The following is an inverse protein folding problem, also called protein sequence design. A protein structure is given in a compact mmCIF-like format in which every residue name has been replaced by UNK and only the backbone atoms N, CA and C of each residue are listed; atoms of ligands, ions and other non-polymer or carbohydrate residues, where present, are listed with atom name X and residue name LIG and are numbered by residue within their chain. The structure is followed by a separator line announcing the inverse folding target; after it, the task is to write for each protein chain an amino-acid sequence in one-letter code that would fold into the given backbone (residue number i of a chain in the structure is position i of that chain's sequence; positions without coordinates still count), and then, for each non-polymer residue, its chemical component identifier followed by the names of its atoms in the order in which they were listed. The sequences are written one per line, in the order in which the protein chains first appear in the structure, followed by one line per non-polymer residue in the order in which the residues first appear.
data_IF_472120423077
#
_entry.id   IF_472120423077
#
_cell.length_a   1.000
_cell.length_b   1.000
_cell.length_c   1.000
_cell.angle_alpha   90.00
_cell.angle_beta   90.00
_cell.angle_gamma   90.00
#
_symmetry.space_group_name_H-M   'P 1'
#
loop_
_entity.id
_entity.type
_entity.pdbx_description
1 polymer ?
#
# COMPACT_ATOMS: atom_id res chain seq x y z
N UNK A 1 21.26 -23.85 21.46
CA UNK A 1 21.53 -22.18 20.85
C UNK A 1 20.57 -21.83 20.11
N UNK A 2 20.28 -20.43 20.31
CA UNK A 2 18.85 -20.30 20.00
C UNK A 2 18.97 -19.74 18.10
N UNK A 3 18.02 -20.64 17.99
CA UNK A 3 18.30 -20.31 15.96
C UNK A 3 17.64 -18.60 16.07
N UNK A 4 18.73 -17.74 16.07
CA UNK A 4 18.55 -16.49 15.24
C UNK A 4 17.64 -16.68 14.09
N UNK A 5 16.88 -16.06 13.79
CA UNK A 5 15.76 -16.19 12.64
C UNK A 5 16.36 -14.81 11.62
N UNK A 6 16.88 -14.72 11.02
CA UNK A 6 17.62 -14.15 9.60
C UNK A 6 16.26 -13.40 9.16
N UNK A 7 15.46 -13.58 9.27
CA UNK A 7 13.97 -13.18 9.06
C UNK A 7 13.53 -11.86 9.63
N UNK A 8 13.91 -11.53 11.16
CA UNK A 8 13.90 -10.17 11.62
C UNK A 8 14.57 -9.44 11.27
N UNK A 9 15.48 -9.59 10.92
CA UNK A 9 16.47 -8.46 10.83
C UNK A 9 16.72 -8.12 9.00
N UNK A 10 16.23 -8.64 8.12
CA UNK A 10 15.99 -8.78 6.58
C UNK A 10 14.31 -7.59 6.61
N UNK A 11 13.72 -8.07 7.78
CA UNK A 11 12.16 -7.20 7.59
C UNK A 11 12.57 -5.80 8.08
N UNK A 12 13.55 -6.04 9.34
CA UNK A 12 13.89 -4.42 9.91
C UNK A 12 14.90 -3.43 9.18
N UNK A 13 16.00 -4.40 8.23
CA UNK A 13 16.17 -3.61 7.10
C UNK A 13 15.63 -3.20 5.67
N UNK A 14 14.33 -4.19 5.30
CA UNK A 14 13.46 -3.52 4.48
C UNK A 14 12.88 -2.41 5.13
N UNK A 15 12.27 -2.34 6.00
CA UNK A 15 11.48 -1.57 6.84
C UNK A 15 12.37 -0.15 6.56
N UNK A 16 13.37 -0.29 7.08
CA UNK A 16 14.72 0.72 7.30
C UNK A 16 14.88 1.75 5.86
N UNK A 17 14.97 0.49 4.68
CA UNK A 17 14.98 0.89 3.47
C UNK A 17 14.04 1.98 3.23
N UNK A 18 12.94 1.59 3.32
CA UNK A 18 11.58 2.60 3.10
C UNK A 18 11.51 3.69 4.02
N UNK A 19 11.89 3.68 5.69
CA UNK A 19 11.55 4.74 5.78
C UNK A 19 12.94 5.89 5.37
N UNK A 20 13.93 5.43 5.20
CA UNK A 20 15.43 6.08 5.23
C UNK A 20 15.56 6.58 2.79
N UNK A 21 14.55 5.94 2.07
CA UNK A 21 14.44 6.31 0.68
C UNK A 21 13.91 7.67 0.76
N UNK A 22 14.40 8.71 1.37
CA UNK A 22 14.04 10.08 1.25
C UNK A 22 15.79 10.91 0.98
N UNK A 23 15.99 10.10 -0.38
CA UNK A 23 17.56 11.14 -0.66
C UNK A 23 16.96 12.08 -1.63
N UNK A 24 16.92 13.56 -0.59
CA UNK A 24 16.47 14.79 -1.44
C UNK A 24 17.43 14.85 -2.20
N UNK A 25 16.74 15.66 -3.53
CA UNK A 25 17.90 15.90 -4.21
C UNK A 25 17.10 17.22 -4.42
N UNK A 26 17.44 18.37 -3.82
CA UNK A 26 16.50 19.77 -3.78
C UNK A 26 17.23 20.64 -4.81
N UNK A 27 16.08 20.27 -5.77
CA UNK A 27 16.27 21.65 -7.31
C UNK A 27 14.49 22.00 -7.32
N UNK A 28 14.63 23.46 -6.73
CA UNK A 28 13.42 24.24 -6.64
C UNK A 28 12.53 24.50 -7.79
N UNK A 29 12.20 23.86 -8.84
CA UNK A 29 10.85 24.11 -9.58
C UNK A 29 10.26 22.70 -9.65
N UNK A 30 8.89 23.66 -8.99
CA UNK A 30 7.43 23.14 -8.83
C UNK A 30 6.91 22.96 -9.89
N UNK A 31 7.58 22.59 -11.24
CA UNK A 31 6.74 21.94 -12.77
C UNK A 31 6.47 20.55 -12.45
N UNK A 32 5.83 19.92 -12.75
CA UNK A 32 5.24 18.43 -13.13
C UNK A 32 6.10 18.55 -14.65
N UNK A 33 7.41 18.64 -14.62
CA UNK A 33 7.99 18.13 -16.05
C UNK A 33 7.61 16.70 -16.83
N UNK A 34 6.92 15.83 -16.24
CA UNK A 34 6.65 14.88 -16.69
C UNK A 34 5.18 14.94 -17.36
N UNK A 35 5.24 14.65 -18.92
CA UNK A 35 3.80 14.59 -19.42
C UNK A 35 2.50 13.34 -18.64
N UNK A 36 3.22 12.59 -17.91
CA UNK A 36 2.55 11.29 -17.52
C UNK A 36 2.36 11.57 -15.68
N UNK A 37 1.03 11.35 -15.77
CA UNK A 37 0.50 11.55 -14.19
C UNK A 37 0.86 10.52 -13.45
N UNK A 38 0.74 10.33 -12.01
CA UNK A 38 0.85 9.19 -11.26
C UNK A 38 0.21 8.33 -11.28
N UNK A 39 -1.54 8.35 -11.73
CA UNK A 39 -1.92 7.56 -11.92
C UNK A 39 -1.75 6.98 -13.37
N UNK A 40 -1.20 7.36 -14.18
CA UNK A 40 -0.67 6.47 -15.18
C UNK A 40 -0.02 5.22 -15.23
N UNK A 41 0.17 5.22 -13.60
CA UNK A 41 1.12 3.92 -13.19
C UNK A 41 0.43 2.99 -12.76
N UNK A 42 -0.54 4.07 -12.07
CA UNK A 42 -1.60 2.85 -10.85
C UNK A 42 -2.38 0.75 -11.44
N UNK A 43 -2.26 1.02 -13.16
CA UNK A 43 -2.92 -0.20 -13.75
C UNK A 43 -1.52 -1.47 -13.29
N UNK A 44 -0.74 -0.99 -13.60
CA UNK A 44 0.50 -1.45 -13.63
C UNK A 44 1.04 -1.70 -12.44
N UNK A 45 0.96 -0.97 -10.90
CA UNK A 45 1.37 -1.47 -10.03
C UNK A 45 -0.36 -2.49 -9.09
N UNK A 46 -1.43 -1.54 -9.62
CA UNK A 46 -2.25 -2.66 -9.00
C UNK A 46 -2.03 -4.50 -9.27
N UNK A 47 -1.36 -4.57 -10.46
CA UNK A 47 -1.39 -5.57 -11.30
C UNK A 47 -0.02 -6.56 -10.65
N UNK A 48 0.92 -5.91 -10.58
CA UNK A 48 1.78 -6.58 -10.12
C UNK A 48 1.98 -6.77 -8.37
N UNK A 49 1.32 -5.81 -7.65
CA UNK A 49 1.02 -5.90 -6.04
C UNK A 49 -0.09 -7.41 -6.22
N UNK A 50 -1.26 -7.30 -6.81
CA UNK A 50 -2.23 -8.29 -6.87
C UNK A 50 -1.38 -9.86 -6.87
N UNK A 51 -0.18 -9.83 -8.34
CA UNK A 51 0.26 -11.00 -8.63
C UNK A 51 1.11 -11.16 -7.04
N UNK A 52 1.73 -10.54 -6.84
CA UNK A 52 3.04 -11.08 -5.59
C UNK A 52 2.54 -11.25 -4.46
N UNK A 53 1.11 -10.32 -3.83
CA UNK A 53 0.39 -10.85 -2.89
C UNK A 53 -0.23 -12.23 -2.94
N UNK A 54 -1.06 -12.36 -4.08
CA UNK A 54 -1.81 -13.81 -4.28
C UNK A 54 -0.47 -14.84 -4.35
N UNK A 55 0.30 -14.46 -5.14
CA UNK A 55 1.58 -15.87 -4.99
C UNK A 55 2.26 -15.87 -3.84
N UNK A 56 2.59 -15.32 -3.44
CA UNK A 56 2.71 -15.30 -2.13
C UNK A 56 1.98 -15.74 -0.94
N UNK A 57 0.84 -15.48 -0.78
CA UNK A 57 -0.26 -16.05 -0.19
C UNK A 57 -0.44 -17.96 -0.68
N UNK A 58 -0.35 -17.92 -1.72
CA UNK A 58 -0.80 -18.99 -2.19
C UNK A 58 -0.16 -20.48 -2.32
N UNK A 59 1.36 -19.27 -2.61
CA UNK A 59 2.46 -20.81 -2.46
C UNK A 59 3.23 -20.96 -1.15
N UNK A 60 3.52 -19.51 0.03
CA UNK A 60 4.47 -19.54 1.00
C UNK A 60 3.78 -20.41 1.82
N UNK A 61 2.78 -19.74 2.52
CA UNK A 61 1.98 -20.74 3.91
C UNK A 61 1.15 -21.91 3.29
N UNK A 62 0.79 -22.06 1.53
CA UNK A 62 -0.12 -22.73 0.58
C UNK A 62 -1.61 -22.79 1.42
N UNK A 63 -1.99 -21.92 1.25
CA UNK A 63 -3.45 -21.00 1.35
C UNK A 63 -4.60 -22.12 0.54
N UNK A 64 -3.86 -22.66 -0.22
CA UNK A 64 -4.53 -23.78 -1.38
C UNK A 64 -5.85 -23.26 -1.87
N UNK A 65 -6.53 -22.34 -2.07
CA UNK A 65 -7.66 -22.42 -3.05
C UNK A 65 -6.92 -20.72 -3.55
N UNK A 66 -6.66 -21.15 -5.19
CA UNK A 66 -5.60 -19.71 -5.59
C UNK A 66 -7.07 -18.53 -6.09
N UNK A 67 -8.20 -19.24 -6.76
CA UNK A 67 -9.16 -18.23 -6.70
C UNK A 67 -9.63 -17.65 -5.45
N UNK A 68 -10.00 -18.02 -4.59
CA UNK A 68 -9.97 -17.74 -3.37
C UNK A 68 -9.19 -16.50 -2.57
N UNK A 69 -7.87 -16.86 -2.80
CA UNK A 69 -6.43 -16.13 -2.53
C UNK A 69 -6.91 -14.38 -3.45
N UNK A 70 -6.65 -14.59 -4.86
CA UNK A 70 -6.95 -13.61 -5.48
C UNK A 70 -8.28 -12.23 -4.62
N UNK A 71 -9.51 -13.07 -5.09
CA UNK A 71 -10.44 -12.44 -4.44
C UNK A 71 -10.21 -11.97 -3.14
N UNK A 72 -9.92 -12.40 -1.86
CA UNK A 72 -9.62 -11.89 -1.03
C UNK A 72 -8.26 -10.71 -1.06
N UNK A 73 -7.19 -10.71 -1.78
CA UNK A 73 -6.12 -10.50 -1.85
C UNK A 73 -6.83 -8.88 -1.83
N UNK A 74 -7.18 -9.33 -3.41
CA UNK A 74 -8.10 -8.27 -4.43
C UNK A 74 -8.96 -7.25 -3.67
N UNK A 75 -9.92 -7.46 -2.59
CA UNK A 75 -10.68 -7.29 -1.74
C UNK A 75 -9.91 -5.87 -1.08
N UNK A 76 -9.13 -7.03 0.01
CA UNK A 76 -7.88 -5.70 0.82
C UNK A 76 -7.09 -4.87 0.57
N UNK A 77 -6.77 -4.82 -0.73
CA UNK A 77 -6.01 -3.77 -1.56
C UNK A 77 -7.01 -3.30 -2.07
N UNK A 78 -7.95 -3.03 -2.40
CA UNK A 78 -8.72 -2.00 -2.87
C UNK A 78 -9.58 -1.28 -1.68
N UNK A 79 -9.70 -1.93 -0.58
CA UNK A 79 -10.06 -1.52 0.64
C UNK A 79 -8.91 -0.45 1.24
N UNK A 80 -7.67 -1.22 1.04
CA UNK A 80 -6.40 -0.51 1.57
C UNK A 80 -6.00 1.11 0.58
N UNK A 81 -6.42 0.84 -0.42
CA UNK A 81 -5.97 1.61 -1.29
C UNK A 81 -7.44 3.05 -1.33
N UNK A 82 -8.54 2.73 -1.14
CA UNK A 82 -9.88 3.45 -0.86
C UNK A 82 -9.78 3.85 0.60
N UNK A 83 -8.81 3.24 1.65
CA UNK A 83 -9.27 4.05 2.98
C UNK A 83 -8.57 5.40 2.88
N UNK A 84 -8.05 5.67 2.32
CA UNK A 84 -6.97 7.32 2.65
C UNK A 84 -8.08 8.56 1.94
N UNK A 85 -8.74 8.27 0.83
CA UNK A 85 -9.78 9.09 0.06
C UNK A 85 -10.97 8.97 0.99
N UNK A 86 -11.55 7.44 0.83
CA UNK A 86 -12.56 7.54 2.22
C UNK A 86 -12.64 8.71 3.61
N UNK A 87 -11.23 8.39 4.14
CA UNK A 87 -10.73 8.92 4.85
C UNK A 87 -10.96 10.74 5.49
N UNK A 88 -10.41 10.93 4.21
CA UNK A 88 -10.42 12.15 3.92
C UNK A 88 -12.22 12.63 3.63
N UNK A 89 -12.90 12.25 2.34
CA UNK A 89 -13.70 12.55 2.26
C UNK A 89 -14.97 12.64 3.42
N UNK A 90 -14.87 11.69 4.68
CA UNK A 90 -16.10 12.18 5.89
C UNK A 90 -15.47 13.13 6.74
N UNK A 91 -13.90 13.19 6.56
CA UNK A 91 -13.46 14.43 7.13
C UNK A 91 -14.08 15.73 6.72
N UNK A 92 -13.89 16.06 5.42
CA UNK A 92 -14.26 16.97 4.75
C UNK A 92 -15.89 17.19 4.89
N UNK A 93 -16.34 15.79 4.59
CA UNK A 93 -18.34 15.81 5.32
C UNK A 93 -18.48 16.20 6.40
N UNK A 94 -17.77 15.91 7.51
CA UNK A 94 -17.95 16.29 8.93
C UNK A 94 -17.77 17.93 9.34
N UNK A 95 -16.67 18.57 8.77
CA UNK A 95 -16.16 20.04 8.73
C UNK A 95 -16.99 20.72 8.20
N UNK A 96 -17.77 20.45 7.00
CA UNK A 96 -18.45 20.84 6.31
C UNK A 96 -20.24 21.34 7.33
N UNK A 97 -20.43 19.61 7.73
CA UNK A 97 -21.48 19.67 8.33
C UNK A 97 -21.77 20.23 9.55
N UNK A 98 -20.32 20.52 10.09
CA UNK A 98 -20.04 21.38 11.44
C UNK A 98 -20.46 22.67 11.08
N UNK A 99 -20.06 23.58 9.99
CA UNK A 99 -20.10 24.50 9.97
C UNK A 99 -18.61 25.49 9.51
N UNK A 100 -17.41 24.47 9.95
CA UNK A 100 -16.27 24.79 10.40
C UNK A 100 -15.27 25.08 8.71
N UNK A 101 -16.36 24.79 7.81
CA UNK A 101 -15.45 24.56 6.42
C UNK A 101 -17.06 25.37 5.45
N UNK A 102 -16.51 26.44 4.73
CA UNK A 102 -17.18 27.30 3.94
C UNK A 102 -16.73 27.38 2.66
N UNK A 103 -17.41 26.46 1.29
CA UNK A 103 -16.62 25.46 0.35
C UNK A 103 -17.38 24.33 -0.39
N UNK A 104 -17.08 24.28 -1.68
CA UNK A 104 -17.90 22.95 -2.14
C UNK A 104 -17.77 21.62 -2.02
N UNK A 105 -17.84 20.56 -1.57
CA UNK A 105 -17.35 19.50 -1.23
C UNK A 105 -16.58 18.91 -3.13
N UNK A 106 -15.72 18.56 -2.95
CA UNK A 106 -14.81 17.87 -4.21
C UNK A 106 -14.93 16.67 -4.72
N UNK A 107 -15.55 16.77 -6.24
CA UNK A 107 -15.91 15.38 -6.67
C UNK A 107 -14.98 14.03 -6.50
N UNK A 108 -14.79 13.78 -6.91
CA UNK A 108 -13.98 12.05 -6.56
C UNK A 108 -12.78 12.69 -7.70
N UNK A 109 -12.89 12.91 -8.92
CA UNK A 109 -12.02 13.50 -10.20
C UNK A 109 -11.02 14.23 -9.04
N UNK A 110 -12.28 15.38 -8.31
CA UNK A 110 -11.15 16.95 -7.85
C UNK A 110 -10.04 15.86 -6.91
N UNK A 111 -11.09 14.85 -5.71
CA UNK A 111 -10.13 14.68 -4.57
C UNK A 111 -8.91 13.93 -5.61
N UNK A 112 -9.02 12.91 -6.37
CA UNK A 112 -7.68 12.04 -7.76
C UNK A 112 -6.83 13.74 -7.59
N UNK A 113 -7.31 14.57 -8.45
CA UNK A 113 -6.59 15.19 -8.61
C UNK A 113 -5.93 16.29 -7.86
N UNK A 114 -6.51 16.43 -6.62
CA UNK A 114 -5.49 18.03 -5.31
C UNK A 114 -5.24 16.92 -4.42
N UNK A 115 -5.29 15.98 -4.29
CA UNK A 115 -4.50 14.93 -3.27
C UNK A 115 -3.68 14.06 -3.53
N UNK A 116 -2.59 14.62 -3.24
CA UNK A 116 -1.25 13.67 -2.98
C UNK A 116 -1.13 12.41 -2.70
N UNK A 117 -2.40 11.78 -2.15
CA UNK A 117 -2.61 10.84 -1.40
C UNK A 117 -2.13 9.54 -2.06
N UNK A 118 -1.56 9.76 -3.49
CA UNK A 118 -0.99 8.47 -4.06
C UNK A 118 0.10 8.61 -3.80
N UNK A 119 0.56 9.14 -3.18
CA UNK A 119 1.93 9.02 -2.54
C UNK A 119 2.15 7.79 -1.95
N UNK A 120 2.76 6.28 -2.39
CA UNK A 120 2.81 5.27 -1.84
C UNK A 120 4.18 5.44 -0.48
N UNK A 121 3.91 5.89 0.62
CA UNK A 121 4.87 6.43 1.77
C UNK A 121 4.51 4.88 2.87
N UNK A 122 5.30 5.49 3.69
CA UNK A 122 5.56 5.03 5.20
C UNK A 122 4.12 4.90 5.72
N UNK A 123 3.63 5.80 5.63
CA UNK A 123 1.49 5.57 6.13
C UNK A 123 1.01 4.53 5.42
N UNK A 124 0.72 4.72 4.15
CA UNK A 124 0.37 3.33 3.49
C UNK A 124 1.17 1.91 3.94
N UNK A 125 1.63 1.53 4.31
CA UNK A 125 1.92 0.01 4.59
C UNK A 125 1.24 0.06 6.27
N UNK A 126 1.57 1.15 6.88
CA UNK A 126 0.49 0.41 7.79
C UNK A 126 -1.12 0.77 7.77
N UNK A 127 -1.37 1.09 6.75
CA UNK A 127 -2.76 0.90 6.57
C UNK A 127 -3.47 0.02 6.04
N UNK A 128 -2.22 -0.46 4.66
CA UNK A 128 -2.43 -2.05 4.62
C UNK A 128 -2.14 -3.31 5.20
N UNK A 129 -1.44 -3.00 6.14
CA UNK A 129 -1.20 -4.22 7.62
C UNK A 129 -2.21 -4.11 8.27
N UNK A 130 -2.76 -2.96 8.37
CA UNK A 130 -3.62 -3.07 9.39
C UNK A 130 -5.46 -3.87 8.60
N UNK A 131 -5.04 -3.67 7.32
CA UNK A 131 -6.55 -3.99 7.26
C UNK A 131 -6.52 -5.52 6.44
N UNK A 132 -5.12 -5.96 5.64
CA UNK A 132 -4.78 -6.76 5.12
C UNK A 132 -4.88 -7.69 6.50
N UNK A 133 -4.16 -7.91 7.62
CA UNK A 133 -3.93 -8.63 8.57
C UNK A 133 -5.26 -9.10 9.06
N UNK A 134 -6.30 -8.25 9.40
CA UNK A 134 -7.47 -9.16 9.88
C UNK A 134 -8.44 -9.66 8.84
N UNK A 135 -8.41 -9.20 7.63
CA UNK A 135 -9.44 -9.95 6.91
C UNK A 135 -8.45 -11.51 6.31
N UNK A 136 -7.13 -11.45 5.87
CA UNK A 136 -6.61 -12.48 5.06
C UNK A 136 -6.16 -13.20 6.39
N UNK A 137 -5.62 -12.87 7.02
CA UNK A 137 -4.93 -13.87 8.49
C UNK A 137 -6.89 -14.43 8.74
N UNK A 138 -7.76 -13.92 8.77
CA UNK A 138 -8.58 -14.88 9.50
C UNK A 138 -9.40 -15.53 8.17
N UNK A 139 -9.52 -15.20 7.13
CA UNK A 139 -9.82 -15.84 6.14
C UNK A 139 -8.82 -17.20 5.68
N UNK A 140 -7.95 -17.32 6.37
CA UNK A 140 -7.31 -18.04 5.52
C UNK A 140 -6.35 -19.16 6.47
N UNK A 141 -6.33 -18.35 8.36
CA UNK A 141 -5.59 -19.16 9.27
C UNK A 141 -5.79 -20.63 9.63
N UNK A 142 -7.35 -20.74 9.05
CA UNK A 142 -7.60 -22.74 9.48
C UNK A 142 -7.24 -23.64 7.95
N UNK A 143 -6.77 -23.29 6.71
CA UNK A 143 -6.50 -23.78 5.71
C UNK A 143 -4.97 -23.89 5.84
N UNK A 144 -4.26 -23.31 6.64
CA UNK A 144 -2.98 -23.27 6.69
C UNK A 144 -2.06 -23.83 7.62
N UNK A 145 -1.04 -25.05 7.41
CA UNK A 145 -0.26 -25.84 8.68
C UNK A 145 0.27 -24.38 9.61
N UNK A 146 0.64 -23.64 8.99
CA UNK A 146 1.53 -22.41 9.68
C UNK A 146 1.04 -21.42 9.74
N UNK A 147 0.44 -21.35 11.00
CA UNK A 147 -0.53 -19.58 10.63
C UNK A 147 0.63 -18.33 11.44
N UNK A 148 1.73 -18.91 11.87
CA UNK A 148 2.76 -17.57 11.58
C UNK A 148 3.05 -17.40 10.82
N UNK A 149 3.56 -18.62 9.98
CA UNK A 149 4.59 -17.97 8.73
C UNK A 149 3.14 -17.60 7.66
N UNK A 150 1.84 -17.64 7.80
CA UNK A 150 0.85 -16.51 7.01
C UNK A 150 1.21 -15.03 7.49
N UNK A 151 1.22 -15.23 9.33
CA UNK A 151 1.16 -13.78 9.56
C UNK A 151 2.29 -13.05 9.09
N UNK A 152 3.65 -13.54 8.78
CA UNK A 152 4.92 -12.39 8.32
C UNK A 152 4.91 -12.99 6.82
N UNK A 153 3.88 -13.70 5.87
CA UNK A 153 3.94 -13.67 4.80
C UNK A 153 3.25 -12.62 4.19
N UNK A 154 2.00 -12.44 5.02
CA UNK A 154 0.65 -11.28 4.41
C UNK A 154 1.90 -9.80 5.10
N UNK A 155 3.00 -9.83 6.34
CA UNK A 155 3.05 -8.60 6.32
C UNK A 155 4.56 -8.16 5.37
N UNK A 156 5.57 -9.61 4.78
CA UNK A 156 6.58 -9.32 3.90
C UNK A 156 6.14 -8.94 2.74
N UNK A 157 5.10 -9.73 2.03
CA UNK A 157 4.90 -9.37 1.05
C UNK A 157 4.17 -8.13 1.16
N UNK A 158 3.23 -7.41 1.77
CA UNK A 158 2.76 -5.56 1.48
C UNK A 158 4.12 -4.86 1.65
N UNK A 159 5.23 -5.12 2.68
CA UNK A 159 6.20 -4.30 3.02
C UNK A 159 7.06 -4.69 1.30
N UNK A 160 7.49 -5.41 0.57
CA UNK A 160 8.22 -5.92 -0.83
C UNK A 160 7.46 -5.04 -1.65
N UNK A 161 5.99 -5.74 -1.41
CA UNK A 161 5.07 -4.69 -2.72
C UNK A 161 4.91 -2.85 -2.96
N UNK A 162 5.18 -2.63 -1.56
CA UNK A 162 5.16 -1.28 -1.01
C UNK A 162 6.60 -0.54 -1.93
N UNK A 163 7.50 -1.39 -1.26
CA UNK A 163 9.13 -1.04 -1.81
C UNK A 163 9.49 -1.21 -3.03
N UNK A 164 8.73 -1.92 -3.82
CA UNK A 164 8.72 -2.10 -5.37
C UNK A 164 7.92 -0.54 -5.91
N UNK A 165 6.93 -0.56 -5.33
CA UNK A 165 6.20 0.51 -6.17
C UNK A 165 7.02 1.89 -5.89
N UNK A 166 6.98 2.16 -4.45
CA UNK A 166 7.67 3.55 -4.19
C UNK A 166 9.27 3.48 -5.12
N UNK A 167 9.84 2.75 -5.97
CA UNK A 167 11.39 2.43 -6.32
C UNK A 167 10.45 3.19 -7.74
N UNK A 168 9.61 2.17 -8.58
CA UNK A 168 9.39 2.39 -9.58
C UNK A 168 8.59 4.10 -9.75
N UNK A 169 7.90 4.63 -8.69
CA UNK A 169 8.16 5.83 -8.67
C UNK A 169 8.71 6.59 -8.84
N UNK A 170 9.58 6.80 -7.91
CA UNK A 170 11.12 7.27 -7.90
C UNK A 170 11.35 7.57 -9.28
N UNK A 171 11.68 6.79 -10.03
CA UNK A 171 12.21 6.02 -11.63
C UNK A 171 11.72 6.77 -12.44
N UNK A 172 10.11 6.94 -11.91
CA UNK A 172 9.36 7.08 -13.65
C UNK A 172 8.99 8.36 -13.37
N UNK A 173 8.49 8.69 -12.02
CA UNK A 173 8.21 10.46 -11.71
C UNK A 173 8.83 10.77 -10.77
N UNK A 174 10.23 11.11 -11.06
CA UNK A 174 11.07 12.04 -9.95
C UNK A 174 9.93 12.95 -9.82
N UNK A 175 10.30 12.82 -8.05
CA UNK A 175 9.28 14.13 -7.90
C UNK A 175 10.30 15.67 -8.50
N UNK A 176 9.50 16.34 -8.99
CA UNK A 176 10.02 17.69 -9.06
C UNK A 176 9.71 18.45 -7.49
N UNK A 177 10.95 18.76 -7.03
CA UNK A 177 11.08 19.73 -5.62
C UNK A 177 10.30 20.98 -6.20
#
# INVERSE_FOLDING_TARGET
MKKHKPMSYVLCCLLFTVVFHITVSANSTSLWISERRPFDLLPYVIIITLAIEALSINKIPKAGKPFKVFCVVTITNLLSFAFPYLFTYASFASDFSSGQMSGQLYSFKEMLDILPTYTIGAAYIFITIAIEIPIVYSTFKNSVQNKKLLLWTIIGANVITTIIVAVIENILFPAPW
#
